data_IF_212116969390
#
_entry.id   IF_212116969390
#
_cell.length_a   1.000
_cell.length_b   1.000
_cell.length_c   1.000
_cell.angle_alpha   90.00
_cell.angle_beta   90.00
_cell.angle_gamma   90.00
#
_symmetry.space_group_name_H-M   'P 1'
#
loop_
_entity.id
_entity.type
_entity.pdbx_description
1 polymer ?
#
# COMPACT_ATOMS: atom_id res chain seq x y z
N UNK A 1 20.82 44.93 31.03
CA UNK A 1 19.41 46.10 30.71
C UNK A 1 20.56 46.80 30.51
N UNK A 2 20.33 47.39 29.02
CA UNK A 2 20.92 48.89 28.72
C UNK A 2 19.63 49.90 28.81
N UNK A 3 19.91 50.71 29.72
CA UNK A 3 18.28 51.71 29.94
C UNK A 3 18.72 52.79 28.63
N UNK A 4 17.96 52.81 27.63
CA UNK A 4 17.59 54.35 26.81
C UNK A 4 17.08 55.49 27.37
N UNK A 5 17.91 56.48 26.91
CA UNK A 5 17.71 57.93 27.75
C UNK A 5 17.31 58.61 26.39
N UNK A 6 16.67 58.22 25.64
CA UNK A 6 15.68 58.71 24.45
C UNK A 6 15.04 59.91 25.01
N UNK A 7 14.44 60.69 24.37
CA UNK A 7 13.34 61.51 24.83
C UNK A 7 11.92 60.82 24.65
N UNK A 8 11.04 61.64 25.93
CA UNK A 8 9.56 60.66 26.34
C UNK A 8 8.77 60.68 25.10
N UNK A 9 9.28 60.92 23.84
CA UNK A 9 8.12 60.89 22.15
C UNK A 9 8.94 59.49 22.10
N UNK A 10 10.42 59.20 21.76
CA UNK A 10 10.56 57.77 21.80
C UNK A 10 10.41 56.82 22.53
N UNK A 11 9.89 57.12 23.81
CA UNK A 11 9.52 55.70 24.81
C UNK A 11 7.89 55.09 23.93
N UNK A 12 7.31 56.02 23.46
CA UNK A 12 5.93 55.36 22.81
C UNK A 12 6.26 54.11 21.46
N UNK A 13 6.95 54.60 20.40
CA UNK A 13 7.30 54.08 19.38
C UNK A 13 8.25 52.87 19.83
N UNK A 14 9.10 52.99 20.77
CA UNK A 14 10.00 51.59 21.51
C UNK A 14 8.89 51.20 21.91
N UNK A 15 7.87 51.53 22.58
CA UNK A 15 6.88 50.53 23.74
C UNK A 15 6.18 49.46 22.20
N UNK A 16 6.11 50.33 21.19
CA UNK A 16 4.77 49.81 20.37
C UNK A 16 5.70 48.57 19.28
N UNK A 17 7.23 49.00 18.89
CA UNK A 17 8.15 47.97 18.62
C UNK A 17 8.12 47.03 19.52
N UNK A 18 8.45 46.96 20.83
CA UNK A 18 8.57 45.73 21.22
C UNK A 18 7.31 44.82 21.96
N UNK A 19 5.77 45.44 21.84
CA UNK A 19 4.98 44.95 21.48
C UNK A 19 4.62 43.95 20.48
N UNK A 20 4.81 44.79 19.35
CA UNK A 20 5.45 44.14 17.64
C UNK A 20 6.04 42.21 17.77
N UNK A 21 7.46 42.67 18.70
CA UNK A 21 8.00 42.23 18.51
C UNK A 21 7.90 40.50 19.05
N UNK A 22 7.13 40.93 20.76
CA UNK A 22 6.30 39.90 21.72
C UNK A 22 5.31 39.42 20.96
N UNK A 23 4.08 39.68 19.89
CA UNK A 23 3.45 39.06 19.14
C UNK A 23 3.95 38.24 18.33
N UNK A 24 4.99 38.66 17.70
CA UNK A 24 5.82 37.81 16.48
C UNK A 24 6.35 36.97 17.21
N UNK A 25 6.89 36.96 18.57
CA UNK A 25 7.33 35.59 19.46
C UNK A 25 6.53 34.44 19.66
N UNK A 26 5.54 35.42 20.18
CA UNK A 26 4.14 34.23 20.53
C UNK A 26 3.38 33.57 19.28
N UNK A 27 3.20 34.14 18.44
CA UNK A 27 3.52 33.28 17.01
C UNK A 27 4.11 32.43 16.29
N UNK A 28 4.92 32.43 16.70
CA UNK A 28 6.34 31.90 16.65
C UNK A 28 6.51 30.66 16.89
N UNK A 29 6.08 30.88 18.30
CA UNK A 29 6.12 30.15 19.11
C UNK A 29 4.49 28.99 19.12
N UNK A 30 3.48 29.75 19.15
CA UNK A 30 1.90 29.06 18.42
C UNK A 30 2.77 28.05 17.59
N UNK A 31 3.14 28.18 16.28
CA UNK A 31 3.35 27.82 14.58
C UNK A 31 4.50 26.55 15.37
N UNK A 32 5.49 26.83 16.15
CA UNK A 32 6.46 25.54 16.44
C UNK A 32 6.12 24.86 17.22
N UNK A 33 4.94 25.08 17.99
CA UNK A 33 3.95 24.20 18.64
C UNK A 33 3.10 23.30 18.03
N UNK A 34 2.51 24.42 17.26
CA UNK A 34 1.62 23.34 15.96
C UNK A 34 2.24 22.00 15.32
N UNK A 35 3.71 22.60 14.87
CA UNK A 35 4.65 21.66 13.85
C UNK A 35 4.95 20.92 14.75
N UNK A 36 5.14 20.94 16.01
CA UNK A 36 6.09 19.75 17.01
C UNK A 36 4.46 18.74 17.22
N UNK A 37 3.54 19.48 17.72
CA UNK A 37 2.53 18.25 17.50
C UNK A 37 2.04 17.50 16.41
N UNK A 38 2.11 18.04 14.78
CA UNK A 38 1.88 17.99 13.67
C UNK A 38 3.48 16.61 13.53
N UNK A 39 4.33 17.39 13.49
CA UNK A 39 5.63 16.44 13.86
C UNK A 39 5.63 14.87 15.29
N UNK A 40 4.76 15.07 16.06
CA UNK A 40 4.78 14.09 16.82
C UNK A 40 4.20 12.97 16.45
N UNK A 41 4.26 12.46 15.27
CA UNK A 41 4.14 11.11 14.56
C UNK A 41 4.30 10.05 15.85
N UNK A 42 4.15 9.87 16.79
CA UNK A 42 4.07 8.79 17.99
C UNK A 42 2.50 8.04 17.62
N UNK A 43 1.94 8.48 16.88
CA UNK A 43 0.54 7.34 16.53
C UNK A 43 0.87 6.74 15.12
N UNK A 44 1.75 6.41 14.68
CA UNK A 44 2.88 5.39 13.54
C UNK A 44 2.67 3.97 14.24
N UNK A 45 3.56 4.49 14.94
CA UNK A 45 3.60 2.97 16.25
C UNK A 45 3.00 2.40 16.63
N UNK A 46 1.68 2.58 17.39
CA UNK A 46 0.28 2.74 17.85
C UNK A 46 -0.50 1.86 16.59
N UNK A 47 -0.69 2.83 15.41
CA UNK A 47 -1.41 2.18 14.14
C UNK A 47 -1.38 0.95 13.95
N UNK A 48 -0.33 0.12 14.19
CA UNK A 48 0.10 -1.39 13.83
C UNK A 48 0.36 -2.20 14.57
N UNK A 49 0.80 -2.07 15.83
CA UNK A 49 1.35 -3.07 17.04
C UNK A 49 0.03 -3.09 17.68
N UNK A 50 -1.22 -2.06 18.21
CA UNK A 50 -2.50 -2.33 19.00
C UNK A 50 -3.40 -3.14 18.39
N UNK A 51 -3.62 -2.63 17.24
CA UNK A 51 -4.41 -3.58 16.61
C UNK A 51 -4.71 -4.92 16.24
N UNK A 52 -3.32 -5.30 15.99
CA UNK A 52 -3.25 -7.35 15.91
C UNK A 52 -3.75 -7.58 16.95
N UNK A 53 -2.97 -7.27 18.16
CA UNK A 53 -2.51 -7.29 19.13
C UNK A 53 -3.79 -8.17 20.15
N UNK A 54 -5.06 -7.11 19.93
CA UNK A 54 -6.52 -6.62 20.47
C UNK A 54 -7.42 -7.89 19.91
N UNK A 55 -7.16 -7.95 18.69
CA UNK A 55 -8.25 -9.16 17.94
C UNK A 55 -7.48 -10.75 18.37
N UNK A 56 -6.29 -10.62 17.91
CA UNK A 56 -5.89 -12.14 18.30
C UNK A 56 -5.72 -12.66 19.38
N UNK A 57 -6.05 -11.28 20.49
CA UNK A 57 -6.16 -11.39 22.18
C UNK A 57 -7.64 -12.17 22.10
N UNK A 58 -8.71 -11.51 21.54
CA UNK A 58 -9.84 -11.94 21.86
C UNK A 58 -10.58 -13.31 20.76
N UNK A 59 -9.27 -13.39 20.02
CA UNK A 59 -9.79 -15.03 19.00
C UNK A 59 -9.33 -16.15 19.85
N UNK A 60 -7.84 -16.04 20.50
CA UNK A 60 -7.18 -17.20 22.18
C UNK A 60 -8.22 -16.90 22.93
N UNK A 61 -8.54 -15.97 23.44
CA UNK A 61 -9.09 -16.44 25.12
C UNK A 61 -10.83 -16.69 24.16
N UNK A 62 -11.30 -16.78 22.99
CA UNK A 62 -12.77 -17.45 22.60
C UNK A 62 -12.51 -18.71 22.15
N UNK A 63 -11.46 -19.35 21.50
CA UNK A 63 -10.77 -20.49 21.32
C UNK A 63 -10.25 -21.26 22.32
N UNK A 64 -9.93 -20.90 23.92
CA UNK A 64 -9.40 -21.72 24.38
C UNK A 64 -10.35 -22.80 25.03
N UNK A 65 -10.21 -23.73 24.27
CA UNK A 65 -11.19 -25.01 24.58
C UNK A 65 -11.59 -26.13 24.36
N UNK A 66 -12.35 -27.34 24.14
CA UNK A 66 -12.84 -27.86 22.94
C UNK A 66 -13.91 -27.64 22.15
N UNK A 67 -13.04 -26.85 21.26
CA UNK A 67 -13.93 -26.23 19.95
C UNK A 67 -13.98 -27.09 18.84
N UNK A 68 -15.30 -26.97 17.75
CA UNK A 68 -15.17 -27.72 16.84
C UNK A 68 -14.72 -26.88 15.83
N UNK A 69 -14.39 -27.55 14.52
CA UNK A 69 -13.72 -26.52 13.32
C UNK A 69 -14.82 -25.37 13.12
N UNK A 70 -16.42 -25.37 13.09
CA UNK A 70 -17.37 -24.83 12.86
C UNK A 70 -17.36 -23.66 13.66
N UNK A 71 -17.15 -23.99 14.95
CA UNK A 71 -17.17 -22.77 15.93
C UNK A 71 -15.90 -21.85 15.67
N UNK A 72 -14.89 -22.33 15.35
CA UNK A 72 -13.98 -21.48 15.68
C UNK A 72 -13.50 -21.06 14.23
N UNK A 73 -14.34 -21.05 13.00
CA UNK A 73 -14.47 -20.24 11.89
C UNK A 73 -15.76 -19.05 11.80
N UNK A 74 -17.05 -19.72 12.34
CA UNK A 74 -18.11 -19.14 12.58
C UNK A 74 -17.12 -17.57 13.54
N UNK A 75 -16.48 -17.95 14.89
CA UNK A 75 -15.77 -17.21 15.95
C UNK A 75 -14.92 -15.97 14.95
N UNK A 76 -14.11 -16.88 13.89
CA UNK A 76 -13.29 -15.59 13.44
C UNK A 76 -14.01 -14.89 12.28
N UNK A 77 -15.04 -15.24 11.75
CA UNK A 77 -15.94 -14.49 10.58
C UNK A 77 -16.80 -13.25 11.34
N UNK A 78 -16.98 -13.42 12.82
CA UNK A 78 -17.75 -12.68 13.38
C UNK A 78 -16.34 -11.57 14.14
N UNK A 79 -15.54 -11.99 14.09
CA UNK A 79 -14.73 -10.82 14.85
C UNK A 79 -14.33 -10.00 13.85
N UNK A 80 -13.98 -10.77 12.83
CA UNK A 80 -13.81 -9.43 10.98
C UNK A 80 -14.86 -9.20 10.75
N UNK A 81 -16.22 -9.25 10.34
CA UNK A 81 -17.15 -8.81 10.49
C UNK A 81 -17.45 -7.67 11.44
N UNK A 82 -17.23 -7.67 12.53
CA UNK A 82 -17.43 -6.84 13.50
C UNK A 82 -16.22 -5.52 13.41
N UNK A 83 -14.89 -6.14 13.24
CA UNK A 83 -14.12 -5.33 12.71
C UNK A 83 -14.54 -4.19 11.63
N UNK A 84 -15.13 -4.70 10.44
CA UNK A 84 -15.38 -4.28 9.21
C UNK A 84 -16.46 -3.24 9.45
N UNK A 85 -17.57 -3.48 9.93
CA UNK A 85 -18.75 -2.68 10.47
C UNK A 85 -18.16 -1.38 11.54
N UNK A 86 -16.74 -1.79 12.41
CA UNK A 86 -16.89 -0.82 13.33
C UNK A 86 -15.70 0.47 12.39
N UNK A 87 -14.99 -0.37 11.28
CA UNK A 87 -14.13 0.95 10.40
C UNK A 87 -14.99 1.45 9.49
N UNK A 88 -16.24 0.74 9.25
CA UNK A 88 -17.04 1.57 8.40
C UNK A 88 -17.59 2.71 8.83
N UNK A 89 -18.23 2.32 10.44
CA UNK A 89 -18.89 3.29 11.21
C UNK A 89 -17.68 4.76 11.54
N UNK A 90 -16.51 4.73 11.99
CA UNK A 90 -15.61 5.37 11.75
C UNK A 90 -15.48 6.40 10.78
N UNK A 91 -15.06 5.54 9.51
CA UNK A 91 -14.76 6.09 8.32
C UNK A 91 -15.96 7.12 8.38
N UNK A 92 -17.31 6.68 8.44
CA UNK A 92 -18.62 7.71 8.23
C UNK A 92 -18.42 8.84 9.25
N UNK A 93 -18.06 8.70 10.55
CA UNK A 93 -18.13 9.33 11.54
C UNK A 93 -17.07 10.67 10.86
N UNK A 94 -16.25 10.58 10.87
CA UNK A 94 -14.71 11.36 10.15
C UNK A 94 -15.25 12.48 8.95
N UNK A 95 -15.81 11.38 7.81
CA UNK A 95 -16.48 11.70 6.69
C UNK A 95 -17.77 13.09 7.34
N UNK A 96 -18.74 12.58 7.70
CA UNK A 96 -19.52 13.67 8.87
C UNK A 96 -19.30 14.76 9.19
N UNK A 97 -17.99 14.60 9.83
CA UNK A 97 -17.31 16.00 10.99
C UNK A 97 -16.61 16.48 9.28
N UNK A 98 -15.40 16.12 8.69
CA UNK A 98 -15.44 16.86 7.68
C UNK A 98 -16.19 17.46 7.02
N UNK A 99 -17.40 17.17 6.76
CA UNK A 99 -18.58 18.14 6.45
C UNK A 99 -18.54 19.16 6.79
N UNK A 100 -19.35 18.99 8.23
CA UNK A 100 -19.43 19.88 8.93
C UNK A 100 -18.30 21.17 9.29
N UNK A 101 -16.97 20.70 9.03
CA UNK A 101 -16.14 21.91 9.06
C UNK A 101 -15.88 22.73 7.55
N UNK A 102 -16.79 21.83 6.51
CA UNK A 102 -16.64 22.55 5.33
C UNK A 102 -17.62 23.21 5.29
N UNK A 103 -18.64 23.46 5.79
CA UNK A 103 -20.04 24.07 5.80
C UNK A 103 -19.48 25.21 7.26
N UNK A 104 -19.25 24.98 8.48
CA UNK A 104 -19.03 25.80 9.17
C UNK A 104 -18.09 26.82 8.64
N UNK A 105 -16.81 26.50 7.87
CA UNK A 105 -15.98 27.50 6.76
C UNK A 105 -16.50 28.31 5.98
N UNK A 106 -17.38 27.66 5.24
CA UNK A 106 -18.82 28.38 4.26
C UNK A 106 -19.23 29.50 4.75
N UNK A 107 -20.29 28.78 5.62
CA UNK A 107 -20.65 30.28 6.55
C UNK A 107 -20.26 31.54 7.64
N UNK A 108 -19.13 31.16 7.55
CA UNK A 108 -18.06 32.32 8.08
C UNK A 108 -17.34 33.10 7.03
N UNK A 109 -17.17 32.33 5.96
CA UNK A 109 -16.58 33.58 4.68
C UNK A 109 -18.11 34.33 4.06
N UNK A 110 -18.92 33.62 4.64
CA UNK A 110 -20.15 34.22 3.60
C UNK A 110 -20.49 35.53 4.97
N UNK A 111 -20.47 35.00 6.26
CA UNK A 111 -21.04 36.30 7.22
C UNK A 111 -20.08 37.40 7.12
N UNK A 112 -18.54 37.09 6.64
CA UNK A 112 -17.25 37.72 6.45
C UNK A 112 -17.77 39.14 4.95
N UNK A 113 -18.28 38.41 4.02
CA UNK A 113 -18.72 38.76 2.69
C UNK A 113 -19.85 40.21 2.99
N UNK A 114 -20.87 39.36 3.76
CA UNK A 114 -22.47 40.11 3.97
C UNK A 114 -21.83 41.60 5.15
N UNK A 115 -20.95 41.19 6.57
CA UNK A 115 -20.43 42.61 7.12
C UNK A 115 -19.14 43.17 6.03
N UNK A 116 -18.55 42.84 5.56
CA UNK A 116 -18.05 43.83 4.44
C UNK A 116 -19.08 44.61 3.35
N UNK A 117 -20.58 43.91 2.62
CA UNK A 117 -21.09 44.83 2.41
C UNK A 117 -22.34 45.44 2.91
N UNK A 118 -22.24 45.21 4.32
CA UNK A 118 -22.68 45.97 5.18
C UNK A 118 -22.18 47.54 5.37
N UNK A 119 -20.99 47.50 5.00
CA UNK A 119 -20.42 48.95 5.46
C UNK A 119 -20.42 49.80 4.28
N UNK A 120 -21.11 50.77 4.19
CA UNK A 120 -21.01 51.66 3.42
C UNK A 120 -19.98 52.44 2.45
N UNK A 121 -19.20 52.25 2.87
CA UNK A 121 -17.78 52.75 2.18
C UNK A 121 -17.54 51.89 0.17
N UNK A 122 -18.70 52.98 -0.09
CA UNK A 122 -18.29 52.55 -1.88
C UNK A 122 -16.71 52.94 -2.07
N UNK A 123 -15.73 52.00 -1.96
CA UNK A 123 -14.20 52.00 -3.08
C UNK A 123 -14.87 51.43 -4.59
N UNK A 124 -15.16 52.42 -5.11
CA UNK A 124 -15.60 52.35 -6.30
C UNK A 124 -13.93 52.44 -7.20
N UNK A 125 -13.21 51.49 -7.16
CA UNK A 125 -11.79 51.32 -8.20
C UNK A 125 -12.31 49.84 -8.57
N UNK A 126 -12.10 49.56 -9.56
CA UNK A 126 -12.15 48.30 -10.22
C UNK A 126 -10.92 47.64 -10.24
N UNK A 127 -10.97 45.71 -9.35
CA UNK A 127 -9.96 45.34 -10.43
C UNK A 127 -10.08 44.23 -9.44
N UNK A 128 -10.34 43.03 -9.25
CA UNK A 128 -10.47 41.46 -8.73
C UNK A 128 -11.28 40.82 -9.77
N UNK A 129 -10.83 40.81 -10.99
CA UNK A 129 -11.23 39.07 -11.72
C UNK A 129 -11.40 38.53 -11.13
N UNK A 130 -12.30 37.86 -10.99
CA UNK A 130 -12.50 36.26 -10.43
C UNK A 130 -11.63 35.48 -11.01
N UNK A 131 -10.28 34.66 -10.75
CA UNK A 131 -9.74 34.04 -11.12
C UNK A 131 -9.43 32.83 -9.64
N UNK A 132 -10.75 32.36 -9.81
CA UNK A 132 -11.19 30.92 -9.46
C UNK A 132 -11.29 29.77 -10.20
N UNK A 133 -10.04 29.76 -11.30
CA UNK A 133 -10.14 28.65 -12.28
C UNK A 133 -9.61 27.35 -11.22
N UNK A 134 -10.57 26.45 -11.64
CA UNK A 134 -10.19 25.32 -11.53
C UNK A 134 -10.11 24.35 -10.12
N UNK A 135 -11.25 24.04 -10.02
CA UNK A 135 -11.48 21.95 -10.08
C UNK A 135 -12.51 22.10 -10.30
N UNK A 136 -13.49 21.53 -11.34
CA UNK A 136 -14.50 20.60 -11.64
C UNK A 136 -14.01 19.61 -11.75
N UNK A 137 -15.24 18.63 -11.64
CA UNK A 137 -15.45 17.12 -11.57
C UNK A 137 -14.61 16.29 -11.04
N UNK A 138 -15.04 15.57 -9.96
CA UNK A 138 -15.10 14.00 -9.77
C UNK A 138 -16.17 13.29 -9.55
N UNK A 139 -17.31 12.99 -10.61
CA UNK A 139 -18.76 12.49 -10.32
C UNK A 139 -18.90 11.45 -11.48
N UNK A 140 -18.61 9.80 -10.31
CA UNK A 140 -18.98 8.58 -11.15
C UNK A 140 -18.92 8.27 -12.42
N UNK A 141 -18.34 7.06 -13.28
CA UNK A 141 -18.93 5.83 -13.27
C UNK A 141 -19.77 5.77 -13.36
N UNK A 142 -19.77 5.00 -15.09
CA UNK A 142 -20.78 4.62 -15.42
C UNK A 142 -20.37 3.66 -16.54
N UNK A 143 -19.84 2.32 -16.65
CA UNK A 143 -20.01 1.27 -17.60
C UNK A 143 -20.05 1.46 -19.18
N UNK A 144 -18.92 0.82 -19.71
CA UNK A 144 -19.48 -0.50 -20.67
C UNK A 144 -18.34 -0.86 -21.32
N UNK A 145 -17.92 -2.19 -21.51
CA UNK A 145 -16.91 -3.12 -22.11
C UNK A 145 -16.66 -2.71 -23.88
N UNK A 146 -15.69 -2.80 -24.02
CA UNK A 146 -15.28 -2.94 -25.56
C UNK A 146 -14.28 -3.87 -25.37
N UNK A 147 -15.02 -5.71 -26.03
CA UNK A 147 -14.20 -6.01 -27.11
C UNK A 147 -13.91 -5.82 -28.12
N UNK A 148 -12.72 -6.04 -28.65
CA UNK A 148 -12.56 -6.37 -30.12
C UNK A 148 -12.75 -5.65 -31.36
N UNK A 149 -11.44 -5.28 -31.59
CA UNK A 149 -10.85 -6.12 -33.20
C UNK A 149 -10.50 -4.98 -34.43
N UNK A 150 -9.09 -4.97 -34.65
CA UNK A 150 -8.74 -4.95 -35.99
C UNK A 150 -9.67 -4.39 -36.98
N UNK A 151 -9.24 -3.70 -38.08
CA UNK A 151 -8.84 -3.98 -39.18
C UNK A 151 -7.66 -2.80 -40.11
N UNK A 152 -7.03 -3.34 -40.70
CA UNK A 152 -6.31 -2.37 -41.76
C UNK A 152 -7.15 -1.53 -42.24
N UNK A 153 -6.53 -0.40 -42.98
CA UNK A 153 -6.42 -0.44 -44.03
C UNK A 153 -5.38 0.65 -45.01
N UNK A 154 -4.56 0.67 -45.73
CA UNK A 154 -3.54 1.65 -46.76
C UNK A 154 -4.41 2.43 -47.30
N UNK A 155 -3.98 3.85 -47.11
CA UNK A 155 -3.58 4.16 -48.36
C UNK A 155 -2.52 5.77 -48.12
N UNK A 156 -1.55 5.68 -49.11
CA UNK A 156 -0.90 7.12 -49.12
C UNK A 156 -1.06 7.59 -50.35
N UNK A 157 -1.23 8.95 -49.93
CA UNK A 157 -0.72 10.12 -50.98
C UNK A 157 -0.88 11.47 -50.44
N UNK A 158 0.04 12.30 -51.31
CA UNK A 158 0.39 13.73 -51.24
C UNK A 158 0.52 14.79 -50.16
N UNK A 159 1.24 15.42 -49.90
CA UNK A 159 1.92 16.72 -49.69
C UNK A 159 1.12 17.68 -49.47
N UNK A 160 1.18 18.05 -48.15
CA UNK A 160 1.60 19.77 -47.86
C UNK A 160 2.60 19.67 -46.67
N UNK A 161 2.98 21.05 -47.26
CA UNK A 161 4.17 21.79 -46.10
C UNK A 161 3.44 22.21 -44.99
N UNK A 162 3.53 21.57 -43.34
CA UNK A 162 3.09 22.86 -42.88
C UNK A 162 3.82 22.21 -41.62
N UNK A 163 4.59 23.25 -40.54
CA UNK A 163 5.19 23.09 -39.90
C UNK A 163 4.72 22.50 -38.71
N UNK A 164 4.37 20.84 -38.06
CA UNK A 164 4.09 20.23 -36.84
C UNK A 164 4.60 21.12 -35.80
N UNK A 165 3.41 21.92 -35.41
CA UNK A 165 3.69 22.41 -33.90
C UNK A 165 3.67 21.60 -32.75
N UNK A 166 4.88 20.55 -32.22
CA UNK A 166 5.27 19.57 -31.28
C UNK A 166 4.97 20.89 -29.90
N UNK A 167 4.17 20.59 -29.10
CA UNK A 167 3.82 21.72 -28.22
C UNK A 167 5.07 21.54 -26.70
N UNK A 168 5.32 22.41 -26.65
CA UNK A 168 6.82 22.87 -25.93
C UNK A 168 6.79 22.13 -24.70
N UNK A 169 7.66 21.19 -24.45
CA UNK A 169 7.98 20.21 -23.31
C UNK A 169 8.51 21.32 -22.47
N UNK A 170 7.51 21.46 -21.67
CA UNK A 170 8.08 22.44 -20.37
C UNK A 170 9.24 21.99 -19.92
N UNK A 171 9.71 22.28 -20.17
CA UNK A 171 11.51 22.03 -19.23
C UNK A 171 11.26 22.44 -17.42
N UNK A 172 10.93 21.43 -16.90
CA UNK A 172 10.80 21.84 -15.13
C UNK A 172 11.86 22.34 -14.82
N UNK A 173 11.73 23.59 -14.27
CA UNK A 173 12.43 24.67 -13.91
C UNK A 173 13.31 23.85 -12.43
N UNK A 174 14.67 23.57 -13.20
CA UNK A 174 15.30 22.76 -12.07
C UNK A 174 15.95 23.19 -11.09
N UNK A 175 16.10 22.98 -9.81
CA UNK A 175 17.39 22.97 -8.63
C UNK A 175 18.35 22.95 -9.17
N UNK A 176 18.91 23.96 -8.72
CA UNK A 176 20.96 24.14 -8.85
C UNK A 176 21.39 22.38 -9.00
N UNK A 177 21.91 21.77 -9.95
CA UNK A 177 22.34 20.52 -9.98
C UNK A 177 23.16 20.13 -8.93
N UNK A 178 24.13 20.98 -8.40
CA UNK A 178 25.25 21.07 -7.38
C UNK A 178 24.42 20.62 -5.85
N UNK A 179 23.09 21.29 -5.57
CA UNK A 179 22.04 21.10 -4.34
C UNK A 179 21.73 19.96 -4.23
N UNK A 180 22.12 18.97 -3.36
CA UNK A 180 21.14 17.40 -2.84
C UNK A 180 19.99 17.91 -2.29
N UNK A 181 18.71 17.36 -3.36
CA UNK A 181 17.49 17.28 -3.27
C UNK A 181 17.15 16.56 -3.03
N UNK A 182 17.76 15.31 -2.35
CA UNK A 182 17.49 14.02 -1.93
C UNK A 182 16.63 14.07 -0.90
N UNK A 183 16.72 15.29 0.11
CA UNK A 183 15.28 15.37 1.19
C UNK A 183 13.52 15.62 1.13
N UNK A 184 13.78 16.51 -0.41
CA UNK A 184 12.54 16.59 -0.62
C UNK A 184 11.63 15.51 -1.26
N UNK A 185 10.49 15.60 -1.14
CA UNK A 185 9.05 14.47 -1.72
C UNK A 185 9.33 14.82 -2.90
N UNK A 186 9.79 13.68 -4.05
CA UNK A 186 9.87 13.98 -5.77
C UNK A 186 9.02 12.56 -6.07
N UNK A 187 8.04 12.90 -6.33
CA UNK A 187 7.31 11.92 -7.64
C UNK A 187 7.90 10.87 -8.11
N UNK A 188 8.73 11.44 -8.77
CA UNK A 188 9.39 10.93 -9.86
C UNK A 188 10.21 9.91 -9.42
N UNK A 189 10.91 10.38 -8.03
CA UNK A 189 11.94 9.25 -7.52
C UNK A 189 11.32 8.15 -6.89
N UNK A 190 10.14 8.57 -6.01
CA UNK A 190 9.16 7.25 -5.78
C UNK A 190 8.52 6.20 -6.42
N UNK A 191 8.51 6.94 -7.63
CA UNK A 191 8.11 6.25 -9.01
C UNK A 191 9.21 5.31 -9.49
N UNK A 192 10.29 5.82 -9.21
CA UNK A 192 11.56 5.13 -9.85
C UNK A 192 12.38 3.99 -8.92
N UNK A 193 11.90 4.07 -7.84
CA UNK A 193 12.15 3.19 -6.00
C UNK A 193 10.84 2.35 -6.45
N UNK A 194 10.06 2.54 -6.62
CA UNK A 194 8.73 1.40 -6.78
C UNK A 194 8.74 0.32 -8.00
N UNK A 195 9.18 1.19 -9.00
CA UNK A 195 9.64 0.71 -10.10
C UNK A 195 10.64 -0.20 -9.67
N UNK A 196 11.64 -0.41 -9.18
CA UNK A 196 12.45 -0.79 -8.99
C UNK A 196 12.55 -1.81 -8.03
N UNK A 197 11.93 -1.68 -7.32
CA UNK A 197 10.78 -2.56 -6.21
C UNK A 197 10.15 -3.64 -6.70
N UNK A 198 9.51 -3.35 -7.80
CA UNK A 198 8.44 -4.56 -8.31
C UNK A 198 9.35 -5.40 -9.67
N UNK A 199 10.35 -4.79 -10.14
CA UNK A 199 10.95 -5.28 -10.82
C UNK A 199 12.10 -6.45 -9.57
N UNK A 200 12.56 -5.93 -8.92
CA UNK A 200 13.55 -7.03 -8.27
C UNK A 200 12.25 -7.92 -7.04
N UNK A 201 10.98 -7.34 -7.11
CA UNK A 201 10.01 -8.47 -6.64
C UNK A 201 9.58 -9.69 -7.69
N UNK A 202 9.70 -9.12 -9.10
CA UNK A 202 9.39 -9.84 -10.22
C UNK A 202 10.84 -11.09 -10.28
N UNK A 203 12.17 -10.40 -10.37
CA UNK A 203 13.18 -11.10 -10.10
C UNK A 203 13.15 -12.06 -9.51
N UNK A 204 12.72 -11.65 -8.23
CA UNK A 204 12.95 -12.83 -7.20
C UNK A 204 12.14 -13.59 -7.54
N UNK A 205 10.62 -13.69 -7.60
CA UNK A 205 9.67 -14.03 -8.01
C UNK A 205 10.41 -15.44 -9.12
N UNK A 206 10.84 -14.67 -10.36
CA UNK A 206 11.34 -15.78 -11.26
C UNK A 206 12.48 -16.63 -10.73
N UNK A 207 13.29 -16.28 -9.96
CA UNK A 207 14.60 -16.63 -9.41
C UNK A 207 14.04 -18.06 -8.41
N UNK A 208 12.72 -17.33 -7.87
CA UNK A 208 12.18 -18.89 -6.99
C UNK A 208 11.54 -19.83 -7.85
N UNK A 209 10.78 -19.14 -9.17
CA UNK A 209 10.30 -20.21 -9.94
C UNK A 209 11.21 -21.32 -10.82
N UNK A 210 12.32 -20.66 -10.85
CA UNK A 210 13.15 -21.37 -11.74
C UNK A 210 14.17 -22.64 -10.86
N UNK A 211 14.10 -22.17 -9.52
CA UNK A 211 14.43 -22.87 -8.70
C UNK A 211 13.66 -24.73 -8.25
N UNK A 212 12.52 -23.68 -8.78
CA UNK A 212 11.51 -24.70 -8.12
C UNK A 212 11.17 -25.64 -9.26
N UNK A 213 11.52 -25.28 -10.69
CA UNK A 213 11.10 -25.96 -12.10
C UNK A 213 12.87 -26.76 -12.75
N UNK A 214 13.87 -26.89 -11.62
CA UNK A 214 15.03 -27.12 -11.88
C UNK A 214 14.40 -29.08 -11.48
N UNK A 215 15.10 -30.13 -12.89
CA UNK A 215 14.54 -31.16 -12.43
C UNK A 215 16.22 -32.07 -11.28
N UNK A 216 14.86 -32.86 -10.55
CA UNK A 216 15.93 -33.61 -9.46
C UNK A 216 15.35 -34.98 -10.11
N UNK A 217 16.43 -35.64 -9.68
CA UNK A 217 16.49 -37.16 -9.75
C UNK A 217 16.59 -37.85 -8.30
N UNK A 218 15.10 -38.58 -7.86
CA UNK A 218 15.46 -38.80 -6.73
C UNK A 218 15.05 -40.35 -6.71
N UNK A 219 16.14 -41.23 -6.24
CA UNK A 219 16.04 -42.60 -6.43
C UNK A 219 15.48 -42.96 -4.75
N UNK A 220 14.56 -43.88 -5.07
CA UNK A 220 13.39 -44.43 -3.42
C UNK A 220 13.76 -45.53 -3.38
N UNK A 221 12.76 -45.80 -2.35
CA UNK A 221 12.50 -47.36 -2.16
C UNK A 221 11.08 -48.15 -1.82
N UNK A 222 10.50 -48.51 -2.83
CA UNK A 222 9.18 -49.09 -1.92
C UNK A 222 9.82 -50.15 -1.21
N UNK A 223 8.66 -50.20 0.07
CA UNK A 223 9.03 -50.94 1.42
C UNK A 223 7.51 -51.91 1.27
N UNK A 224 7.43 -53.44 1.12
CA UNK A 224 6.38 -54.30 1.41
C UNK A 224 6.70 -55.05 2.38
N UNK A 225 8.19 -55.27 3.26
CA UNK A 225 9.00 -56.27 3.70
C UNK A 225 10.71 -56.62 2.46
N UNK A 226 10.47 -56.37 2.02
CA UNK A 226 11.34 -56.12 0.66
C UNK A 226 11.63 -55.00 0.30
N UNK A 227 12.89 -54.49 0.16
CA UNK A 227 13.47 -52.98 -0.41
C UNK A 227 13.40 -53.29 -1.97
N UNK A 228 12.32 -52.39 -2.98
CA UNK A 228 12.08 -52.02 -4.10
C UNK A 228 12.74 -51.23 -4.68
N UNK A 229 14.16 -50.59 -4.55
CA UNK A 229 14.75 -49.40 -5.56
C UNK A 229 14.24 -49.05 -6.95
N UNK A 230 14.28 -47.98 -6.61
CA UNK A 230 13.81 -47.30 -8.20
C UNK A 230 14.42 -45.73 -8.32
N UNK A 231 13.93 -45.14 -9.71
CA UNK A 231 14.52 -43.71 -9.57
C UNK A 231 13.34 -43.21 -10.35
N UNK A 232 13.16 -41.97 -9.86
CA UNK A 232 12.17 -41.17 -10.96
C UNK A 232 12.91 -39.70 -10.61
N UNK A 233 12.54 -39.28 -12.39
CA UNK A 233 13.03 -37.72 -12.61
C UNK A 233 11.44 -37.02 -12.01
N UNK A 234 11.72 -35.79 -11.42
CA UNK A 234 10.44 -34.46 -11.03
C UNK A 234 11.25 -33.61 -11.29
N UNK A 235 10.36 -31.94 -10.81
CA UNK A 235 10.93 -30.80 -10.59
C UNK A 235 10.99 -31.04 -9.24
N UNK A 236 11.61 -29.77 -8.43
CA UNK A 236 11.75 -29.54 -7.27
C UNK A 236 10.75 -28.77 -6.32
N UNK A 237 9.78 -28.33 -7.53
CA UNK A 237 8.73 -27.56 -6.59
C UNK A 237 7.46 -28.61 -7.09
N UNK A 238 7.49 -29.93 -7.43
CA UNK A 238 5.94 -31.00 -6.81
C UNK A 238 5.88 -31.21 -5.55
N UNK A 239 4.81 -31.13 -5.48
CA UNK A 239 4.56 -31.48 -4.01
C UNK A 239 4.95 -33.44 -3.66
N UNK A 240 5.20 -33.92 -2.30
CA UNK A 240 5.41 -35.18 -1.83
C UNK A 240 4.43 -35.73 -2.49
N UNK A 241 2.76 -35.28 -2.25
CA UNK A 241 1.72 -36.25 -3.33
C UNK A 241 2.05 -36.36 -4.59
N UNK A 242 2.90 -35.49 -5.32
CA UNK A 242 3.01 -35.95 -6.80
C UNK A 242 4.05 -36.60 -7.04
N UNK A 243 5.21 -36.61 -5.73
CA UNK A 243 6.04 -37.53 -6.18
C UNK A 243 5.57 -39.28 -6.16
N UNK A 244 4.48 -39.28 -4.61
CA UNK A 244 4.10 -40.68 -4.47
C UNK A 244 3.03 -41.24 -5.57
N UNK A 245 2.68 -40.43 -6.09
CA UNK A 245 1.89 -40.35 -7.76
C UNK A 245 2.28 -41.02 -8.33
N UNK A 246 3.50 -40.54 -8.85
CA UNK A 246 4.66 -40.63 -9.80
C UNK A 246 5.18 -42.28 -9.62
N UNK A 247 5.42 -42.43 -8.44
CA UNK A 247 6.34 -43.60 -7.99
C UNK A 247 5.18 -44.89 -7.81
N UNK A 248 3.76 -44.25 -7.59
CA UNK A 248 2.77 -45.62 -8.24
C UNK A 248 2.52 -46.42 -9.22
N UNK A 249 2.84 -45.02 -10.59
CA UNK A 249 2.47 -44.95 -11.74
C UNK A 249 3.87 -46.29 -12.10
N UNK A 250 5.09 -45.80 -11.89
CA UNK A 250 6.27 -47.10 -11.72
C UNK A 250 5.82 -48.24 -11.32
N UNK A 251 5.25 -47.96 -10.30
CA UNK A 251 4.96 -49.64 -9.38
C UNK A 251 4.39 -50.63 -9.82
N UNK A 252 2.89 -49.62 -9.94
CA UNK A 252 1.99 -50.72 -10.93
C UNK A 252 1.74 -51.02 -11.72
N UNK A 253 3.13 -51.25 -12.51
CA UNK A 253 3.79 -52.11 -13.59
C UNK A 253 4.54 -53.05 -13.32
N UNK A 254 4.48 -53.16 -12.10
CA UNK A 254 5.26 -54.44 -11.23
C UNK A 254 4.11 -55.31 -10.21
N UNK A 255 3.31 -54.66 -9.74
CA UNK A 255 3.09 -54.70 -8.29
C UNK A 255 1.35 -54.72 -8.40
N UNK A 256 0.62 -55.44 -8.45
CA UNK A 256 -0.69 -55.57 -8.91
C UNK A 256 -1.93 -55.21 -7.85
N UNK A 257 -1.48 -55.43 -6.78
CA UNK A 257 -1.70 -54.84 -5.27
C UNK A 257 -1.89 -53.73 -5.12
N UNK A 258 -0.97 -52.74 -5.78
CA UNK A 258 -0.48 -51.14 -5.55
C UNK A 258 -1.69 -50.24 -6.76
N UNK A 259 -2.27 -51.80 -7.38
CA UNK A 259 -3.31 -50.77 -8.26
C UNK A 259 -4.91 -49.75 -7.49
N UNK A 260 -5.15 -50.26 -6.74
CA UNK A 260 -6.20 -49.91 -5.90
C UNK A 260 -5.80 -48.85 -5.02
N UNK A 261 -4.71 -49.06 -4.35
CA UNK A 261 -3.95 -47.70 -3.35
C UNK A 261 -3.67 -46.60 -4.05
N UNK A 262 -4.18 -45.59 -3.53
CA UNK A 262 -3.66 -44.10 -3.66
C UNK A 262 -2.70 -43.57 -2.86
N UNK A 263 -2.26 -42.49 -3.62
CA UNK A 263 -0.38 -41.91 -3.22
C UNK A 263 -1.40 -41.39 -1.78
N UNK A 264 -2.31 -41.10 -1.16
CA UNK A 264 -2.80 -41.10 0.58
C UNK A 264 -2.53 -41.85 1.36
N UNK A 265 -2.72 -43.26 1.29
CA UNK A 265 -2.18 -44.23 1.91
C UNK A 265 -0.60 -44.61 2.12
N UNK A 266 0.10 -43.93 1.23
CA UNK A 266 1.41 -43.85 1.61
C UNK A 266 1.94 -42.95 2.16
N UNK A 267 2.99 -43.36 2.53
CA UNK A 267 4.01 -42.38 3.45
C UNK A 267 5.24 -42.63 2.77
N UNK A 268 5.75 -41.05 3.39
CA UNK A 268 6.93 -40.56 2.81
C UNK A 268 7.47 -40.59 3.77
N UNK A 269 8.87 -41.45 3.49
CA UNK A 269 10.09 -41.49 5.19
C UNK A 269 11.26 -41.41 4.43
N UNK A 270 12.13 -40.30 4.79
CA UNK A 270 13.54 -39.95 4.66
C UNK A 270 14.26 -40.01 6.11
N UNK A 271 15.06 -41.01 5.98
CA UNK A 271 16.25 -41.17 7.17
C UNK A 271 15.22 -41.52 7.74
N UNK A 272 14.92 -40.61 9.08
CA UNK A 272 14.21 -41.07 10.16
C UNK A 272 12.99 -39.94 10.23
N UNK A 273 12.60 -39.00 9.50
CA UNK A 273 11.74 -38.28 9.33
C UNK A 273 10.59 -38.44 8.26
N UNK A 274 8.93 -39.20 8.46
CA UNK A 274 7.97 -38.63 7.90
C UNK A 274 7.75 -37.52 7.53
N UNK A 275 7.40 -37.14 6.32
CA UNK A 275 7.52 -35.97 5.57
C UNK A 275 5.80 -35.89 5.19
N UNK A 276 4.85 -34.91 5.74
CA UNK A 276 3.90 -34.67 5.11
C UNK A 276 3.35 -34.55 3.43
N UNK A 277 2.33 -34.63 3.02
CA UNK A 277 2.14 -35.07 1.20
C UNK A 277 2.53 -33.18 0.80
N UNK A 278 1.95 -32.25 1.63
CA UNK A 278 1.61 -30.92 0.96
C UNK A 278 3.17 -30.37 1.15
N UNK A 279 4.07 -30.87 1.63
CA UNK A 279 5.19 -30.21 1.72
C UNK A 279 5.92 -30.33 -0.02
N UNK A 280 6.94 -29.18 -0.34
CA UNK A 280 7.66 -29.87 -2.02
C UNK A 280 9.42 -30.16 -1.04
N UNK A 281 9.94 -30.95 -2.27
CA UNK A 281 11.05 -30.98 -2.03
C UNK A 281 12.15 -29.80 -1.82
N UNK A 282 11.65 -28.48 -2.78
CA UNK A 282 11.80 -27.63 -2.30
C UNK A 282 12.41 -26.97 -1.19
N UNK A 283 11.25 -26.90 0.12
CA UNK A 283 11.28 -26.39 1.06
C UNK A 283 12.45 -26.90 2.07
N UNK A 284 12.18 -28.46 1.56
CA UNK A 284 14.00 -29.70 2.28
C UNK A 284 14.94 -29.00 1.80
N UNK A 285 15.31 -28.48 0.23
CA UNK A 285 16.40 -28.57 -0.38
C UNK A 285 16.71 -26.57 0.51
N UNK A 286 16.02 -25.68 0.84
CA UNK A 286 16.14 -24.67 0.90
C UNK A 286 16.53 -24.33 2.51
N UNK A 287 15.74 -25.40 3.61
CA UNK A 287 15.96 -25.15 4.88
C UNK A 287 17.22 -25.91 5.18
N UNK A 288 18.09 -26.54 4.21
CA UNK A 288 19.55 -26.50 4.34
C UNK A 288 20.66 -26.26 4.98
#
# INVERSE_FOLDING_TARGET
MAMYKGAASEAGRAMHLKKKREKALEELELRKKKIEEELKISTMENKFAAHYDAVEQQLKSSTIGLVTLDEMKAKQEDVVKERERQLAQRQQERELQRQREIQKKREQQERQRRQIAALSFKLDDEEEEDEDAEENNNSEDGEKEEKGNSQESKEQDEDKDGPEYEPPVKRKLGKNPDVDTSFLPDREREEDEKRIREELRMEWVQKQQQLKNEDIEITFSYWDGSGHRKVVRMKKGNSIYQFLQKCLEVLRKEFYELRAVTADQLMYVKEDLIIPHHYTFYDFIVTK
#
